data_IF_972217788151
#
_entry.id   IF_972217788151
#
_cell.length_a   1.000
_cell.length_b   1.000
_cell.length_c   1.000
_cell.angle_alpha   90.00
_cell.angle_beta   90.00
_cell.angle_gamma   90.00
#
_symmetry.space_group_name_H-M   'P 1'
#
loop_
_entity.id
_entity.type
_entity.pdbx_description
1 polymer ?
#
# COMPACT_ATOMS: atom_id res chain seq x y z
N UNK A 1 -5.14 -1.84 2.59
CA UNK A 1 -5.55 -0.28 2.86
C UNK A 1 -4.55 0.10 4.02
N UNK A 2 -4.84 1.03 4.28
CA UNK A 2 -3.87 1.91 5.47
C UNK A 2 -4.46 2.13 6.44
N UNK A 3 -4.36 1.72 7.48
CA UNK A 3 -4.88 2.19 9.00
C UNK A 3 -3.65 2.41 9.86
N UNK A 4 -3.07 3.30 10.51
CA UNK A 4 -2.53 3.61 11.22
C UNK A 4 -1.27 3.22 11.36
N UNK A 5 -0.67 3.39 10.16
CA UNK A 5 0.70 3.41 9.98
C UNK A 5 0.83 1.74 9.39
N UNK A 6 -0.16 1.16 9.39
CA UNK A 6 -0.30 -0.36 8.91
C UNK A 6 -0.52 -0.53 7.37
N UNK A 7 -0.35 -1.77 6.73
CA UNK A 7 -1.05 -1.91 5.92
C UNK A 7 -1.29 -3.34 5.98
N UNK A 8 -2.97 -3.16 5.80
CA UNK A 8 -3.68 -4.27 6.50
C UNK A 8 -4.31 -4.36 5.49
N UNK A 9 -5.13 -6.10 5.81
CA UNK A 9 -5.42 -6.89 4.63
C UNK A 9 -6.95 -6.72 4.52
N UNK A 10 -7.73 -6.40 3.47
CA UNK A 10 -8.89 -5.35 3.36
C UNK A 10 -9.99 -6.54 3.61
N UNK A 11 -9.42 -8.12 4.05
CA UNK A 11 -10.47 -9.05 4.21
C UNK A 11 -10.53 -9.31 5.56
N UNK A 12 -9.39 -9.33 5.87
CA UNK A 12 -9.55 -10.06 6.93
C UNK A 12 -8.79 -9.21 8.36
N UNK A 13 -8.84 -7.92 7.84
CA UNK A 13 -8.22 -6.72 8.99
C UNK A 13 -6.56 -7.27 9.82
N UNK A 14 -5.95 -8.03 9.28
CA UNK A 14 -4.98 -8.36 9.70
C UNK A 14 -3.95 -7.33 9.45
N UNK A 15 -3.18 -7.13 10.47
CA UNK A 15 -1.77 -6.03 10.09
C UNK A 15 -0.91 -6.77 9.55
N UNK A 16 -0.25 -6.03 7.59
CA UNK A 16 0.72 -6.86 7.01
C UNK A 16 1.71 -6.63 7.18
N UNK A 17 1.70 -5.21 7.36
CA UNK A 17 3.45 -4.68 7.15
C UNK A 17 3.34 -3.40 7.94
N UNK A 18 4.37 -2.67 8.16
CA UNK A 18 4.13 -1.38 8.65
C UNK A 18 4.46 -0.54 7.81
N UNK A 19 3.78 0.82 7.44
CA UNK A 19 4.09 1.76 6.52
C UNK A 19 4.56 2.90 7.31
N UNK A 20 5.75 3.42 7.73
CA UNK A 20 5.91 4.90 7.76
C UNK A 20 5.29 5.70 7.03
N UNK A 21 5.33 7.53 7.56
CA UNK A 21 4.81 8.19 7.31
C UNK A 21 5.75 8.83 5.87
N UNK A 22 6.72 8.57 5.63
CA UNK A 22 7.47 8.48 4.73
C UNK A 22 7.87 7.72 4.09
N UNK A 23 6.89 6.75 3.76
CA UNK A 23 7.50 5.38 2.84
C UNK A 23 6.50 5.43 1.88
N UNK A 24 7.37 4.58 0.70
CA UNK A 24 7.29 4.81 -0.62
C UNK A 24 6.78 3.96 -1.23
N UNK A 25 6.19 2.90 -1.75
CA UNK A 25 6.08 1.88 -2.74
C UNK A 25 4.96 1.88 -3.37
N UNK A 26 5.79 0.94 -4.85
CA UNK A 26 5.30 1.08 -5.55
C UNK A 26 4.98 -0.31 -6.27
N UNK A 27 3.73 -0.93 -6.80
CA UNK A 27 3.68 -2.72 -7.02
C UNK A 27 4.34 -3.36 -6.01
N UNK A 28 5.05 -3.20 -4.87
CA UNK A 28 5.34 -4.31 -3.78
C UNK A 28 4.32 -5.45 -3.60
N UNK A 29 4.52 -6.67 -3.52
CA UNK A 29 3.79 -7.31 -3.18
C UNK A 29 3.53 -7.43 -1.89
N UNK A 30 2.17 -7.82 -0.95
CA UNK A 30 2.55 -8.43 0.42
C UNK A 30 1.33 -9.51 0.30
N UNK A 31 1.86 -10.43 1.27
CA UNK A 31 1.33 -11.75 1.32
C UNK A 31 0.20 -11.83 2.44
N UNK A 32 -0.60 -11.97 2.40
CA UNK A 32 -1.81 -12.50 3.59
C UNK A 32 -1.47 -14.02 3.78
N UNK A 33 -1.30 -14.66 4.85
CA UNK A 33 -1.35 -15.45 5.44
C UNK A 33 -2.77 -16.02 6.16
N UNK A 34 -3.30 -15.30 5.96
CA UNK A 34 -5.18 -15.92 6.58
C UNK A 34 -5.66 -15.80 5.00
N UNK A 35 -5.61 -14.89 4.42
CA UNK A 35 -6.47 -14.86 3.12
C UNK A 35 -6.08 -15.63 2.08
N UNK A 36 -4.81 -16.16 2.17
CA UNK A 36 -3.58 -16.66 1.18
C UNK A 36 -3.98 -15.78 0.51
N UNK A 37 -3.46 -14.57 0.02
CA UNK A 37 -3.74 -14.09 -1.21
C UNK A 37 -2.92 -12.36 -1.09
N UNK A 38 -2.04 -12.31 -2.49
CA UNK A 38 -1.18 -11.42 -2.18
C UNK A 38 -1.87 -9.95 -2.93
N UNK A 39 -1.47 -8.73 -2.25
CA UNK A 39 -2.12 -7.66 -2.52
C UNK A 39 -0.69 -6.93 -2.89
N UNK A 40 -0.89 -6.11 -4.06
CA UNK A 40 0.06 -5.15 -4.43
C UNK A 40 -0.47 -3.64 -4.51
N UNK A 41 0.01 -2.60 -3.03
CA UNK A 41 -0.65 -1.43 -2.92
C UNK A 41 0.81 -0.60 -3.47
N UNK A 42 -0.04 0.79 -3.93
CA UNK A 42 1.05 1.25 -4.09
C UNK A 42 1.20 2.81 -3.12
N UNK A 43 2.22 3.11 -2.51
CA UNK A 43 1.83 3.93 -1.18
C UNK A 43 2.60 5.10 -1.54
N UNK A 44 2.71 6.59 -1.17
CA UNK A 44 3.33 7.52 -1.29
C UNK A 44 3.01 8.22 0.21
N UNK A 45 4.44 8.80 0.46
CA UNK A 45 4.00 9.19 2.15
C UNK A 45 3.34 8.95 3.11
N UNK A 46 3.01 7.20 2.95
CA UNK A 46 2.84 6.77 4.01
C UNK A 46 0.82 6.69 3.80
N UNK A 47 0.57 6.98 2.46
CA UNK A 47 -0.75 6.65 1.99
C UNK A 47 -1.27 6.26 0.93
N UNK A 48 -2.00 5.51 0.80
CA UNK A 48 -2.20 4.34 -0.42
C UNK A 48 -2.60 4.86 -1.07
N UNK A 49 -2.62 5.08 -2.48
CA UNK A 49 -3.59 5.45 -3.88
C UNK A 49 -3.98 4.53 -4.52
N UNK A 50 -5.29 4.71 -4.62
CA UNK A 50 -5.77 4.32 -5.75
C UNK A 50 -5.53 3.95 -7.12
N UNK A 51 -6.43 3.10 -7.90
CA UNK A 51 -6.43 2.93 -9.01
C UNK A 51 -6.55 4.51 -10.04
N UNK A 52 -6.91 5.04 -9.44
CA UNK A 52 -7.35 6.57 -9.97
C UNK A 52 -6.16 7.68 -9.65
N UNK A 53 -5.71 7.33 -8.82
CA UNK A 53 -4.62 8.75 -8.48
C UNK A 53 -3.67 8.29 -9.18
N UNK A 54 -2.93 9.27 -9.48
CA UNK A 54 -1.52 9.36 -10.11
C UNK A 54 -0.37 9.01 -9.13
N UNK A 55 0.64 8.59 -9.62
CA UNK A 55 1.44 8.22 -8.39
C UNK A 55 2.38 9.49 -8.81
N UNK A 56 2.92 10.30 -7.71
CA UNK A 56 3.17 11.61 -7.96
C UNK A 56 4.48 11.43 -8.44
N UNK A 57 5.25 10.26 -9.16
CA UNK A 57 6.57 10.36 -9.37
C UNK A 57 6.63 10.71 -10.88
N UNK A 58 5.33 9.85 -11.22
CA UNK A 58 5.21 10.08 -12.53
C UNK A 58 4.76 11.68 -13.58
N UNK A 59 4.01 12.41 -12.75
CA UNK A 59 3.94 13.43 -12.99
C UNK A 59 4.43 14.77 -13.13
N UNK A 60 6.22 14.16 -12.37
CA UNK A 60 7.07 15.26 -12.48
C UNK A 60 7.96 14.69 -13.75
N UNK A 61 7.66 13.64 -14.46
CA UNK A 61 8.77 13.02 -15.61
C UNK A 61 8.28 14.33 -17.38
N UNK A 62 7.76 14.89 -16.86
CA UNK A 62 6.94 15.77 -18.01
C UNK A 62 7.78 16.58 -18.61
#
# INVERSE_FOLDING_TARGET
MVVRGWYVCPTCGKRLLKVPPDSIMYNMPVWCRSCKVEWFPTIFNGQELGDDDPFPMYAENK
#
